data_IF_267365027849
#
_entry.id   IF_267365027849
#
_cell.length_a   1.000
_cell.length_b   1.000
_cell.length_c   1.000
_cell.angle_alpha   90.00
_cell.angle_beta   90.00
_cell.angle_gamma   90.00
#
_symmetry.space_group_name_H-M   'P 1'
#
loop_
_entity.id
_entity.type
_entity.pdbx_description
1 polymer ?
#
# COMPACT_ATOMS: atom_id res chain seq x y z
N UNK A 1 17.48 1.06 -10.04
CA UNK A 1 15.93 1.91 -10.07
C UNK A 1 15.53 0.93 -8.63
N UNK A 2 14.82 1.88 -7.43
CA UNK A 2 14.04 1.52 -6.25
C UNK A 2 12.96 1.41 -6.67
N UNK A 3 12.21 0.77 -5.49
CA UNK A 3 10.82 0.38 -5.69
C UNK A 3 10.17 0.69 -3.66
N UNK A 4 9.21 1.62 -3.64
CA UNK A 4 8.81 1.43 -2.37
C UNK A 4 7.01 0.95 -2.32
N UNK A 5 6.63 -0.10 -1.77
CA UNK A 5 5.01 -0.96 -1.40
C UNK A 5 4.49 0.08 -0.97
N UNK A 6 3.04 0.80 -1.70
CA UNK A 6 2.56 1.85 -0.80
C UNK A 6 1.30 0.68 -0.58
N UNK A 7 1.14 1.10 0.91
CA UNK A 7 -0.37 0.38 1.50
C UNK A 7 -1.32 1.37 1.53
N UNK A 8 -2.71 1.16 1.22
CA UNK A 8 -3.82 1.81 1.15
C UNK A 8 -3.99 2.84 1.64
N UNK A 9 -3.82 3.12 3.30
CA UNK A 9 -3.79 4.28 3.85
C UNK A 9 -3.64 5.63 3.29
N UNK A 10 -2.26 5.41 2.52
CA UNK A 10 -2.25 6.01 1.31
C UNK A 10 -2.68 6.98 0.62
N UNK A 11 -3.18 5.75 0.14
CA UNK A 11 -3.96 6.31 -1.58
C UNK A 11 -5.41 6.59 -0.60
N UNK A 12 -5.70 6.33 0.42
CA UNK A 12 -7.39 6.67 0.90
C UNK A 12 -6.50 8.18 1.42
N UNK A 13 -5.84 8.21 1.77
CA UNK A 13 -5.39 10.07 2.17
C UNK A 13 -5.78 10.58 1.18
N UNK A 14 -5.39 10.68 0.10
CA UNK A 14 -4.98 11.19 -1.08
C UNK A 14 -6.10 11.64 -2.06
N UNK A 15 -7.33 11.28 -1.32
CA UNK A 15 -8.45 11.08 -1.80
C UNK A 15 -9.68 11.88 -1.00
N UNK A 16 -9.04 11.53 0.66
CA UNK A 16 -9.66 11.97 1.86
C UNK A 16 -9.49 13.51 1.91
N UNK A 17 -11.02 14.77 1.39
CA UNK A 17 -10.76 16.09 1.66
C UNK A 17 -11.23 16.62 3.25
N UNK A 18 -11.57 15.94 4.03
CA UNK A 18 -11.72 15.87 5.27
C UNK A 18 -10.58 16.50 6.04
N UNK A 19 -9.31 15.46 5.83
CA UNK A 19 -8.38 15.51 6.95
C UNK A 19 -6.70 16.12 5.68
N UNK A 20 -7.34 17.56 5.04
CA UNK A 20 -6.43 18.00 4.34
C UNK A 20 -5.24 18.33 3.91
N UNK A 21 -4.66 18.42 5.19
CA UNK A 21 -2.87 18.20 5.64
C UNK A 21 -2.37 17.04 5.15
N UNK A 22 -2.80 15.66 5.61
CA UNK A 22 -2.99 14.43 4.85
C UNK A 22 -2.78 14.36 3.44
N UNK A 23 -3.89 14.49 3.17
CA UNK A 23 -4.32 14.87 1.56
C UNK A 23 -2.75 15.01 1.10
N UNK A 24 -2.74 16.40 1.02
CA UNK A 24 -1.50 16.91 0.59
C UNK A 24 -0.31 15.94 1.02
N UNK A 25 -0.16 15.89 1.56
CA UNK A 25 1.05 14.81 2.39
C UNK A 25 1.25 13.75 0.94
N UNK A 26 -0.41 12.66 0.63
CA UNK A 26 0.09 11.74 0.47
C UNK A 26 0.28 12.28 -1.38
N UNK A 27 -0.88 13.72 -1.60
CA UNK A 27 -0.27 13.52 -2.87
C UNK A 27 0.70 13.96 -3.16
N UNK A 28 1.65 14.33 -2.45
CA UNK A 28 2.93 15.37 -2.69
C UNK A 28 3.62 13.77 -2.75
N UNK A 29 3.95 12.87 -1.79
CA UNK A 29 4.28 11.45 -2.00
C UNK A 29 4.32 11.09 -3.25
N UNK A 30 2.88 10.84 -3.93
CA UNK A 30 2.75 10.31 -4.78
C UNK A 30 3.04 10.80 -6.50
N UNK A 31 2.95 11.92 -5.92
CA UNK A 31 3.58 13.27 -7.11
C UNK A 31 5.40 13.11 -7.07
N UNK A 32 5.97 12.44 -6.20
CA UNK A 32 7.16 12.28 -6.21
C UNK A 32 8.28 11.01 -6.54
N UNK A 33 6.12 10.36 -6.77
CA UNK A 33 7.33 8.74 -7.57
C UNK A 33 7.48 8.74 -9.23
N UNK A 34 8.89 8.58 -9.91
CA UNK A 34 8.68 8.48 -10.94
C UNK A 34 10.10 6.95 -11.33
N UNK A 35 10.75 7.39 -12.46
CA UNK A 35 11.63 6.07 -13.15
C UNK A 35 12.62 5.28 -12.26
N UNK A 36 12.78 6.55 -11.43
CA UNK A 36 13.93 6.28 -10.04
C UNK A 36 13.56 5.60 -8.86
N UNK A 37 12.06 5.85 -8.58
CA UNK A 37 11.47 5.53 -7.06
C UNK A 37 10.13 5.07 -7.51
N UNK A 38 9.96 3.62 -8.12
CA UNK A 38 8.74 3.11 -8.82
C UNK A 38 7.84 2.95 -7.50
N UNK A 39 6.05 3.14 -7.94
CA UNK A 39 5.49 2.56 -6.77
C UNK A 39 4.79 0.94 -7.11
N UNK A 40 4.78 0.13 -6.06
CA UNK A 40 4.33 -0.83 -6.29
C UNK A 40 2.78 -1.13 -5.24
N UNK A 41 1.95 -1.44 -5.69
CA UNK A 41 0.54 -2.01 -5.40
C UNK A 41 0.46 -3.30 -4.99
N UNK A 42 -1.13 -4.11 -4.44
CA UNK A 42 -1.60 -5.35 -4.56
C UNK A 42 -2.53 -5.30 -4.71
N UNK A 43 -3.17 -6.39 -5.23
CA UNK A 43 -4.66 -6.62 -5.50
C UNK A 43 -4.97 -6.80 -4.41
N UNK A 44 -4.46 -6.91 -2.98
CA UNK A 44 -5.35 -6.34 -1.69
C UNK A 44 -5.06 -5.00 -1.60
N UNK A 45 -4.14 -4.32 -2.00
CA UNK A 45 -4.29 -2.75 -1.67
C UNK A 45 -5.99 -2.64 -2.84
N UNK A 46 -5.90 -2.94 -3.80
CA UNK A 46 -6.89 -2.07 -4.70
C UNK A 46 -8.27 -2.97 -3.75
N UNK A 47 -8.70 -3.98 -3.33
CA UNK A 47 -9.62 -3.91 -2.92
C UNK A 47 -9.95 -3.40 -1.48
N UNK A 48 -9.15 -3.41 -0.47
CA UNK A 48 -8.94 -2.49 0.86
C UNK A 48 -9.15 -1.25 0.06
N UNK A 49 -8.74 -0.53 -0.43
CA UNK A 49 -8.84 0.86 -1.36
C UNK A 49 -10.62 1.18 -2.00
N UNK A 50 -11.03 0.01 -2.74
CA UNK A 50 -12.83 0.16 -3.08
C UNK A 50 -13.24 0.17 -1.22
N UNK A 51 -12.97 -0.64 -0.91
CA UNK A 51 -13.97 -0.94 0.94
C UNK A 51 -14.14 0.28 1.10
N UNK A 52 -12.74 0.67 1.55
CA UNK A 52 -12.28 2.07 2.46
C UNK A 52 -13.02 3.29 1.94
N UNK A 53 -13.26 3.34 0.32
CA UNK A 53 -13.32 4.40 -0.53
C UNK A 53 -14.84 4.85 -0.68
N UNK A 54 -15.19 3.66 -0.09
CA UNK A 54 -16.89 4.04 -0.53
C UNK A 54 -17.35 3.72 0.79
N UNK A 55 -16.86 2.83 1.76
CA UNK A 55 -17.87 3.14 3.26
C UNK A 55 -17.69 3.92 3.90
N UNK A 56 -16.09 4.32 4.17
CA UNK A 56 -15.46 5.18 4.85
C UNK A 56 -16.02 6.67 4.45
N UNK A 57 -15.30 6.78 3.23
CA UNK A 57 -15.56 7.85 2.59
C UNK A 57 -17.04 8.57 1.79
N UNK A 58 -17.46 7.77 1.53
CA UNK A 58 -18.74 7.96 0.81
C UNK A 58 -18.81 7.50 -0.27
N UNK A 59 -17.82 7.27 -1.16
CA UNK A 59 -17.67 7.84 -2.44
C UNK A 59 -18.68 6.58 -3.38
N UNK A 60 -18.62 7.58 -4.64
CA UNK A 60 -19.41 6.42 -5.41
C UNK A 60 -18.77 5.54 -6.29
N UNK A 61 -19.32 3.74 -6.37
CA UNK A 61 -18.51 3.08 -6.41
C UNK A 61 -18.22 2.86 -7.95
N UNK A 62 -18.30 3.21 -8.36
CA UNK A 62 -18.46 3.76 -9.99
C UNK A 62 -17.18 4.96 -10.25
N UNK A 63 -17.08 5.48 -9.17
CA UNK A 63 -16.10 6.22 -9.51
C UNK A 63 -14.45 6.23 -8.89
N UNK A 64 -15.06 5.21 -7.45
CA UNK A 64 -13.96 4.43 -7.16
C UNK A 64 -13.19 3.47 -7.66
N UNK A 65 -13.84 2.77 -8.53
CA UNK A 65 -13.56 1.84 -9.98
C UNK A 65 -12.71 2.58 -11.08
N UNK A 66 -12.94 3.52 -11.50
CA UNK A 66 -12.37 4.40 -12.22
C UNK A 66 -11.23 5.41 -11.97
N UNK A 67 -11.12 4.78 -10.06
CA UNK A 67 -9.56 5.96 -9.67
C UNK A 67 -8.55 4.42 -9.52
N UNK A 68 -9.30 3.18 -9.65
CA UNK A 68 -7.83 2.11 -9.91
C UNK A 68 -7.71 1.55 -11.19
N UNK A 69 -8.37 2.21 -12.37
CA UNK A 69 -7.58 2.69 -13.65
C UNK A 69 -6.20 3.59 -13.41
N UNK A 70 -6.02 4.30 -13.02
CA UNK A 70 -5.52 5.32 -12.43
C UNK A 70 -3.87 5.12 -11.61
N UNK A 71 -4.27 3.97 -11.00
CA UNK A 71 -3.44 3.17 -10.12
C UNK A 71 -2.44 1.84 -11.14
N UNK A 72 -2.48 1.77 -12.04
CA UNK A 72 -2.56 0.76 -13.07
C UNK A 72 -0.98 1.53 -13.63
N UNK A 73 -0.57 2.84 -13.22
CA UNK A 73 0.89 3.45 -13.25
C UNK A 73 1.71 2.65 -12.12
N UNK A 74 0.82 2.39 -11.54
CA UNK A 74 2.07 1.03 -10.16
C UNK A 74 2.24 -0.14 -11.01
N UNK A 75 3.37 -0.60 -10.58
CA UNK A 75 3.49 -1.77 -10.55
C UNK A 75 2.37 -2.92 -9.75
N UNK A 76 1.60 -3.70 -10.02
CA UNK A 76 0.94 -4.63 -9.09
C UNK A 76 0.87 -6.09 -9.06
N UNK A 77 1.24 -6.20 -7.83
CA UNK A 77 1.21 -7.64 -7.35
C UNK A 77 0.09 -8.52 -7.02
N UNK A 78 -0.18 -9.16 -7.87
CA UNK A 78 -0.71 -10.44 -7.95
C UNK A 78 -0.75 -10.97 -6.50
N UNK A 79 -1.81 -11.09 -5.69
CA UNK A 79 -2.01 -11.81 -4.40
C UNK A 79 -2.15 -13.01 -4.79
N UNK A 80 -1.21 -14.21 -4.38
CA UNK A 80 -1.07 -15.48 -5.50
C UNK A 80 -1.42 -16.45 -3.97
N UNK A 81 -1.86 -18.02 -4.05
CA UNK A 81 -1.83 -19.08 -2.92
C UNK A 81 -0.28 -19.12 -2.43
N UNK A 82 0.36 -18.91 -3.22
CA UNK A 82 2.03 -18.80 -2.37
C UNK A 82 2.35 -17.68 -1.42
N UNK A 83 1.28 -16.55 -2.00
CA UNK A 83 2.14 -15.06 -1.03
C UNK A 83 0.96 -15.26 -0.03
N UNK A 84 -0.33 -16.23 -0.14
CA UNK A 84 -0.90 -16.27 1.34
C UNK A 84 -0.33 -16.86 2.05
N UNK A 85 0.27 -18.08 1.58
CA UNK A 85 1.09 -19.35 2.47
C UNK A 85 2.07 -18.88 3.07
N UNK A 86 3.12 -17.86 2.25
CA UNK A 86 4.33 -17.30 2.98
C UNK A 86 4.10 -16.21 3.86
N UNK A 87 2.27 -15.41 3.76
CA UNK A 87 2.04 -14.43 4.58
C UNK A 87 2.02 -14.77 6.28
N UNK A 88 1.54 -16.11 6.22
CA UNK A 88 1.03 -16.93 7.20
C UNK A 88 2.45 -17.37 8.33
N UNK A 89 3.27 -17.69 7.29
CA UNK A 89 5.08 -18.11 8.11
C UNK A 89 5.07 -16.70 8.44
N UNK A 90 5.05 -15.27 7.42
CA UNK A 90 5.45 -14.18 8.26
C UNK A 90 4.80 -13.26 9.21
N UNK A 91 3.57 -13.59 9.11
CA UNK A 91 2.80 -12.95 10.44
C UNK A 91 3.19 -13.68 11.97
N UNK A 92 3.21 -15.34 11.84
CA UNK A 92 3.79 -15.77 12.56
C UNK A 92 5.04 -16.04 13.42
N UNK A 93 6.31 -15.40 12.52
CA UNK A 93 7.37 -14.86 12.99
C UNK A 93 7.26 -13.95 13.39
N UNK A 94 6.44 -12.72 12.94
CA UNK A 94 6.94 -11.24 13.24
C UNK A 94 5.76 -10.95 14.04
N UNK A 95 4.96 -11.70 14.51
CA UNK A 95 3.56 -11.49 15.07
C UNK A 95 3.21 -10.03 14.68
N UNK A 96 2.69 -10.30 13.21
CA UNK A 96 1.77 -9.56 12.54
C UNK A 96 0.44 -10.03 12.30
N UNK A 97 -0.67 -9.06 12.04
CA UNK A 97 -1.94 -9.93 11.30
C UNK A 97 -1.31 -10.28 10.17
N UNK A 98 -2.74 -10.84 9.55
CA UNK A 98 -2.37 -11.48 8.29
C UNK A 98 -2.16 -10.75 7.04
N UNK A 99 -3.23 -9.28 7.28
CA UNK A 99 -2.86 -8.42 6.85
C UNK A 99 -1.99 -7.39 6.14
N UNK A 100 -1.37 -7.27 7.81
CA UNK A 100 0.03 -6.56 7.36
C UNK A 100 1.05 -7.28 6.79
N UNK A 101 0.65 -8.56 7.31
CA UNK A 101 2.16 -10.04 6.62
C UNK A 101 1.68 -9.98 5.41
N UNK A 102 0.29 -10.18 4.43
CA UNK A 102 0.45 -10.05 3.01
C UNK A 102 1.23 -8.85 2.62
N UNK A 103 0.83 -7.38 2.86
CA UNK A 103 1.82 -6.28 2.69
C UNK A 103 2.87 -6.68 2.56
N UNK A 104 3.48 -6.87 3.37
CA UNK A 104 4.80 -7.33 3.67
C UNK A 104 5.72 -8.23 2.79
N UNK A 105 4.86 -9.08 2.12
CA UNK A 105 5.47 -10.21 1.54
C UNK A 105 5.18 -10.01 0.13
N UNK A 106 3.84 -8.93 -0.19
CA UNK A 106 3.70 -8.58 -1.77
C UNK A 106 4.86 -8.10 -1.99
N UNK A 107 5.81 -6.99 -0.87
CA UNK A 107 6.71 -6.03 -1.19
C UNK A 107 7.48 -6.71 -1.12
N UNK A 108 7.83 -7.82 -0.55
CA UNK A 108 8.96 -9.04 -1.22
C UNK A 108 9.31 -9.47 -1.98
N UNK A 109 7.81 -9.95 -3.15
CA UNK A 109 7.71 -10.33 -4.13
C UNK A 109 8.60 -9.23 -5.14
N UNK A 110 7.98 -8.19 -4.88
CA UNK A 110 8.19 -7.26 -5.80
C UNK A 110 9.07 -6.66 -5.92
N UNK A 111 10.60 -6.96 -4.71
CA UNK A 111 11.74 -6.53 -4.44
C UNK A 111 11.97 -4.73 -4.12
N UNK A 112 11.07 -4.67 -3.35
CA UNK A 112 10.88 -3.33 -2.78
C UNK A 112 11.80 -3.15 -1.75
N UNK A 113 12.18 -2.30 -1.38
CA UNK A 113 12.83 -1.60 -0.56
C UNK A 113 12.66 -1.09 1.16
N UNK A 114 11.21 -0.73 1.00
CA UNK A 114 10.73 0.03 1.41
C UNK A 114 9.03 0.32 1.26
N UNK A 115 8.20 0.31 2.64
CA UNK A 115 6.74 0.22 2.57
C UNK A 115 6.57 1.64 3.16
N UNK A 116 5.58 1.86 2.28
CA UNK A 116 4.92 3.40 3.00
C UNK A 116 3.75 2.82 3.51
N UNK A 117 3.43 3.40 4.92
CA UNK A 117 2.27 3.19 5.55
C UNK A 117 2.10 3.86 7.31
N UNK A 118 1.03 3.40 7.20
CA UNK A 118 1.17 4.50 9.09
C UNK A 118 0.67 3.31 9.70
N UNK A 119 0.57 2.23 9.25
CA UNK A 119 -0.17 0.72 10.15
C UNK A 119 1.01 0.05 11.12
N UNK A 120 1.92 0.39 10.75
CA UNK A 120 3.31 -0.67 11.23
C UNK A 120 4.29 0.21 11.50
N UNK A 121 5.36 -0.44 12.71
CA UNK A 121 6.51 0.54 13.31
C UNK A 121 6.99 1.41 12.22
N UNK A 122 7.43 2.51 12.14
CA UNK A 122 8.31 3.38 11.36
C UNK A 122 9.41 3.07 12.27
N UNK A 123 10.27 2.68 10.84
CA UNK A 123 12.17 2.04 10.85
C UNK A 123 11.99 0.81 11.05
N UNK A 124 10.61 -0.26 11.23
CA UNK A 124 11.21 -1.34 11.64
C UNK A 124 11.28 -2.24 10.39
N UNK A 125 12.57 -3.15 10.34
CA UNK A 125 12.74 -3.53 9.40
C UNK A 125 12.14 -4.64 9.43
N UNK A 126 11.06 -5.68 8.74
CA UNK A 126 10.52 -6.97 7.83
C UNK A 126 11.08 -7.64 7.24
N UNK A 127 11.74 -8.74 7.14
CA UNK A 127 12.05 -9.40 6.03
C UNK A 127 13.23 -8.34 4.82
N UNK A 128 14.07 -7.75 5.20
CA UNK A 128 15.03 -6.83 5.17
C UNK A 128 14.64 -5.49 4.29
N UNK A 129 13.18 -5.20 4.73
CA UNK A 129 12.38 -4.41 3.74
C UNK A 129 12.15 -3.21 5.22
N UNK A 130 12.41 -1.86 4.94
CA UNK A 130 12.12 -0.88 5.97
C UNK A 130 10.79 -0.22 5.94
N UNK A 131 10.04 -0.08 7.17
CA UNK A 131 9.04 0.31 7.04
C UNK A 131 8.96 1.64 7.37
N UNK A 132 8.26 2.73 6.54
CA UNK A 132 8.48 3.70 6.43
C UNK A 132 7.28 4.55 6.76
N UNK A 133 6.57 5.16 7.55
CA UNK A 133 5.63 6.15 8.31
C UNK A 133 5.93 7.83 7.59
N UNK A 134 5.61 8.10 6.25
CA UNK A 134 5.39 9.15 5.56
C UNK A 134 4.60 10.49 6.02
N UNK A 135 3.92 10.19 7.04
CA UNK A 135 3.01 11.22 7.42
C UNK A 135 3.11 11.97 9.08
#
# INVERSE_FOLDING_TARGET
MSKVFIDTNILVYAMDAFDTAKQKRCRDLLKSLNSHMRGVISTQVMQEFYVTATKKLGADPLVVKDLLNAFERFDTVIVTPEIVKDAIDCSILNRLSLWDALIVVAAESARCEKIWTEDLNDGQIIRGIRVENPL
#
